data_IF_496558173684
#
_entry.id   IF_496558173684
#
_cell.length_a   1.000
_cell.length_b   1.000
_cell.length_c   1.000
_cell.angle_alpha   90.00
_cell.angle_beta   90.00
_cell.angle_gamma   90.00
#
_symmetry.space_group_name_H-M   'P 1'
#
loop_
_entity.id
_entity.type
_entity.pdbx_description
1 polymer ?
#
# COMPACT_ATOMS: atom_id res chain seq x y z
N UNK A 1 29.13 -13.03 -4.25
CA UNK A 1 30.26 -13.70 -4.22
C UNK A 1 31.42 -12.67 -3.44
N UNK A 2 31.03 -11.06 -3.54
CA UNK A 2 32.05 -9.91 -2.45
C UNK A 2 32.08 -9.96 -1.07
N UNK A 3 30.98 -10.41 -0.30
CA UNK A 3 30.82 -10.60 1.35
C UNK A 3 31.51 -11.26 1.76
N UNK A 4 31.88 -13.15 1.03
CA UNK A 4 32.77 -13.98 2.11
C UNK A 4 34.00 -13.43 1.54
N UNK A 5 34.49 -12.72 1.04
CA UNK A 5 36.02 -12.43 0.76
C UNK A 5 36.50 -11.21 1.72
N UNK A 6 35.58 -10.42 2.43
CA UNK A 6 36.00 -9.41 3.08
C UNK A 6 36.21 -10.21 4.52
N UNK A 7 35.27 -10.86 4.33
CA UNK A 7 35.45 -11.47 6.02
C UNK A 7 36.37 -12.60 6.42
N UNK A 8 36.65 -13.67 5.50
CA UNK A 8 37.62 -14.17 5.15
C UNK A 8 39.03 -13.32 5.33
N UNK A 9 39.38 -12.51 4.43
CA UNK A 9 40.46 -11.13 4.23
C UNK A 9 40.48 -11.11 5.76
N UNK A 10 39.58 -10.09 6.69
CA UNK A 10 39.47 -9.72 7.39
C UNK A 10 40.01 -10.79 8.91
N UNK A 11 39.86 -12.01 8.90
CA UNK A 11 39.97 -13.25 9.95
C UNK A 11 41.65 -13.65 9.43
N UNK A 12 41.79 -13.09 8.42
CA UNK A 12 43.29 -13.34 7.55
C UNK A 12 44.32 -12.76 8.50
N UNK A 13 43.77 -11.32 8.09
CA UNK A 13 44.27 -10.31 8.91
C UNK A 13 44.59 -9.98 9.94
N UNK A 14 43.36 -10.86 11.00
CA UNK A 14 43.38 -10.80 12.37
C UNK A 14 44.61 -11.80 12.93
N UNK A 15 44.45 -12.86 11.90
CA UNK A 15 45.40 -14.70 12.43
C UNK A 15 46.66 -13.78 12.44
N UNK A 16 47.34 -13.32 11.06
CA UNK A 16 48.62 -12.30 10.78
C UNK A 16 49.31 -11.66 11.68
N UNK A 17 48.23 -10.73 12.20
CA UNK A 17 48.51 -9.39 13.24
C UNK A 17 49.11 -10.23 14.55
N UNK A 18 48.29 -11.12 15.13
CA UNK A 18 48.26 -11.97 16.18
C UNK A 18 50.10 -12.98 16.02
N UNK A 19 49.62 -13.03 14.86
CA UNK A 19 51.27 -14.31 14.36
C UNK A 19 52.11 -13.43 14.54
N UNK A 20 52.43 -11.75 14.00
CA UNK A 20 53.39 -10.77 14.10
C UNK A 20 53.32 -10.51 15.28
N UNK A 21 52.71 -10.22 16.11
CA UNK A 21 52.76 -9.69 17.42
C UNK A 21 53.14 -10.60 18.43
N UNK A 22 52.93 -12.50 17.99
CA UNK A 22 53.82 -13.44 19.09
C UNK A 22 55.49 -13.44 18.59
N UNK A 23 55.51 -12.90 16.95
CA UNK A 23 56.63 -13.28 16.84
C UNK A 23 57.53 -12.26 17.30
N UNK A 24 56.99 -10.51 17.46
CA UNK A 24 57.96 -9.43 18.03
C UNK A 24 57.98 -9.69 19.84
N UNK A 25 57.17 -10.53 20.44
CA UNK A 25 57.02 -11.01 21.53
C UNK A 25 58.06 -11.87 21.84
N UNK A 26 58.70 -12.92 21.32
CA UNK A 26 59.13 -13.78 20.78
C UNK A 26 60.74 -13.64 20.82
N UNK A 27 60.88 -12.65 20.38
CA UNK A 27 62.06 -11.83 20.01
C UNK A 27 62.36 -10.98 21.06
N UNK A 28 60.79 -9.66 21.71
CA UNK A 28 61.34 -9.13 22.68
C UNK A 28 61.31 -9.62 24.39
N UNK A 29 61.26 -11.29 24.31
CA UNK A 29 61.76 -12.00 25.34
C UNK A 29 63.03 -11.88 25.54
N UNK A 30 64.09 -11.68 24.55
CA UNK A 30 65.21 -11.79 25.04
C UNK A 30 65.96 -10.67 25.49
N UNK A 31 65.15 -9.28 25.68
CA UNK A 31 65.53 -8.12 25.83
C UNK A 31 64.50 -7.34 27.32
N UNK A 32 65.25 -7.45 28.34
CA UNK A 32 64.07 -6.80 29.75
C UNK A 32 63.29 -6.20 29.36
N UNK A 33 61.88 -6.24 30.23
CA UNK A 33 60.78 -5.69 30.15
C UNK A 33 60.60 -4.12 30.21
N UNK A 34 61.35 -3.33 29.40
CA UNK A 34 61.08 -1.91 29.44
C UNK A 34 59.39 -2.81 29.08
N UNK A 35 58.27 -1.49 29.81
CA UNK A 35 57.43 -1.44 29.81
C UNK A 35 57.09 -0.41 28.52
N UNK A 36 55.98 -1.14 27.72
CA UNK A 36 56.07 -0.31 26.71
C UNK A 36 55.23 0.86 26.54
N UNK A 37 56.01 1.94 27.03
CA UNK A 37 55.01 3.11 27.50
C UNK A 37 55.44 3.47 25.53
N UNK A 38 53.98 3.90 24.90
CA UNK A 38 54.03 4.23 23.37
C UNK A 38 54.76 5.39 23.58
N UNK A 39 55.95 5.96 23.44
CA UNK A 39 56.40 7.07 23.75
C UNK A 39 56.87 7.45 21.90
N UNK A 40 55.86 8.30 21.49
CA UNK A 40 56.00 9.22 20.13
C UNK A 40 56.90 10.20 20.06
N UNK A 41 58.43 10.25 19.97
CA UNK A 41 59.19 11.48 19.92
C UNK A 41 58.82 11.72 17.92
N UNK A 42 58.46 12.59 17.94
CA UNK A 42 58.46 13.63 16.42
C UNK A 42 59.64 14.42 15.78
N UNK A 43 60.65 14.45 17.24
CA UNK A 43 62.32 14.56 16.51
C UNK A 43 62.68 13.35 15.54
N UNK A 44 62.42 12.27 15.94
CA UNK A 44 62.72 10.94 15.20
C UNK A 44 62.15 10.16 14.00
N UNK A 45 62.95 10.44 12.51
CA UNK A 45 62.27 10.23 11.53
C UNK A 45 61.66 8.86 11.44
N UNK A 46 62.26 7.77 12.34
CA UNK A 46 61.35 6.72 12.78
C UNK A 46 60.00 6.73 12.63
N UNK A 47 59.80 7.65 14.16
CA UNK A 47 58.46 7.73 14.39
C UNK A 47 57.57 8.31 13.46
N UNK A 48 57.95 9.90 12.99
CA UNK A 48 57.30 10.74 11.92
C UNK A 48 56.92 9.49 10.97
N UNK A 49 57.70 8.50 10.30
CA UNK A 49 57.17 7.60 9.01
C UNK A 49 56.32 6.63 9.87
N UNK A 50 56.55 5.78 10.86
CA UNK A 50 55.24 5.02 11.54
C UNK A 50 54.36 6.04 11.66
N UNK A 51 53.89 7.03 12.12
CA UNK A 51 52.98 7.86 12.44
C UNK A 51 52.16 8.08 11.24
N UNK A 52 52.99 8.68 10.38
CA UNK A 52 52.35 9.46 8.72
C UNK A 52 51.82 7.37 8.23
N UNK A 53 52.46 6.65 8.49
CA UNK A 53 52.11 5.36 7.92
C UNK A 53 50.90 4.53 8.63
N UNK A 54 50.53 5.06 9.71
CA UNK A 54 49.57 4.99 10.66
C UNK A 54 48.17 5.74 10.19
N UNK A 55 48.79 6.93 10.25
CA UNK A 55 47.61 8.01 9.38
C UNK A 55 47.37 7.73 8.38
N UNK A 56 47.51 7.32 7.16
CA UNK A 56 47.55 7.14 6.34
C UNK A 56 46.67 5.86 6.26
N UNK A 57 46.96 4.98 6.64
CA UNK A 57 46.13 3.63 6.90
C UNK A 57 44.85 3.77 7.97
N UNK A 58 44.53 5.00 8.43
CA UNK A 58 43.73 4.77 9.37
C UNK A 58 42.95 5.91 8.57
N UNK A 59 43.01 6.68 8.18
CA UNK A 59 42.28 7.90 7.02
C UNK A 59 42.01 6.66 5.42
N UNK A 60 42.77 5.90 5.25
CA UNK A 60 42.36 4.37 3.95
C UNK A 60 41.07 3.69 4.74
N UNK A 61 41.74 2.93 6.05
CA UNK A 61 40.42 2.59 6.51
C UNK A 61 39.28 2.99 6.64
N UNK A 62 39.23 4.10 7.26
CA UNK A 62 37.76 5.04 7.42
C UNK A 62 37.23 5.85 6.39
N UNK A 63 37.94 6.35 5.21
CA UNK A 63 37.20 6.05 3.72
C UNK A 63 36.59 5.13 3.19
N UNK A 64 37.49 3.40 3.33
CA UNK A 64 36.48 2.37 2.92
C UNK A 64 35.48 2.17 3.99
N UNK A 65 35.57 1.99 4.97
CA UNK A 65 34.67 1.91 5.85
C UNK A 65 33.60 2.97 5.75
N UNK A 66 33.75 4.21 5.62
CA UNK A 66 32.34 5.15 5.01
C UNK A 66 32.05 4.93 3.90
N UNK A 67 32.38 4.49 2.80
CA UNK A 67 32.61 4.21 1.80
C UNK A 67 31.31 2.98 1.69
N UNK A 68 32.14 2.20 1.94
CA UNK A 68 31.18 0.72 2.26
C UNK A 68 29.85 0.40 3.25
N UNK A 69 29.71 1.27 4.21
CA UNK A 69 28.73 1.85 5.06
C UNK A 69 27.81 2.64 4.00
N UNK A 70 28.09 3.51 3.31
CA UNK A 70 27.63 4.38 2.26
C UNK A 70 26.49 2.90 1.56
N UNK A 71 27.44 2.80 0.52
CA UNK A 71 26.59 1.24 -0.40
C UNK A 71 25.63 0.37 0.47
N UNK A 72 26.08 -0.11 1.78
CA UNK A 72 24.99 -0.89 2.64
C UNK A 72 23.86 0.10 2.56
N UNK A 73 24.17 1.65 3.27
CA UNK A 73 22.50 2.11 3.75
C UNK A 73 22.11 2.00 1.88
N UNK A 74 22.48 2.68 1.04
CA UNK A 74 21.49 2.77 -0.30
C UNK A 74 20.80 1.78 -0.47
N UNK A 75 21.65 0.78 -0.68
CA UNK A 75 21.40 -0.81 -0.88
C UNK A 75 20.12 -1.11 0.13
N UNK A 76 20.13 -1.39 1.43
CA UNK A 76 19.44 -1.34 2.51
C UNK A 76 18.18 -0.37 2.07
N UNK A 77 18.24 0.40 1.61
CA UNK A 77 17.15 1.63 1.15
C UNK A 77 16.82 1.17 -0.31
N UNK A 78 17.07 0.42 -0.91
CA UNK A 78 16.25 0.02 -2.05
C UNK A 78 15.42 -0.29 -2.16
N UNK A 79 14.68 -0.55 -2.92
CA UNK A 79 12.79 -0.85 -3.63
C UNK A 79 13.31 -3.00 -3.94
N UNK A 80 14.86 -3.04 -4.61
CA UNK A 80 15.33 -4.15 -4.60
C UNK A 80 15.88 -4.91 -3.33
N UNK A 81 15.98 -4.21 -2.34
CA UNK A 81 16.55 -4.67 -0.81
C UNK A 81 14.74 -5.32 -0.18
N UNK A 82 13.88 -4.44 0.17
CA UNK A 82 13.30 -4.31 1.04
C UNK A 82 11.48 -5.16 -0.20
N UNK A 83 11.76 -5.26 -1.81
CA UNK A 83 10.55 -6.07 -2.43
C UNK A 83 11.38 -7.50 -2.72
N UNK A 84 12.30 -8.01 -3.06
CA UNK A 84 12.73 -9.04 -3.30
C UNK A 84 13.53 -9.86 -2.59
N UNK A 85 14.37 -9.75 -1.50
CA UNK A 85 14.64 -9.91 -0.90
C UNK A 85 13.68 -11.14 0.20
N UNK A 86 13.10 -10.99 0.52
CA UNK A 86 11.50 -11.66 1.57
C UNK A 86 11.05 -11.87 0.65
N UNK A 87 11.04 -12.83 -0.15
CA UNK A 87 10.01 -12.85 -2.18
C UNK A 87 8.59 -13.72 -0.92
N UNK A 88 8.78 -14.54 -0.09
CA UNK A 88 7.23 -14.96 0.45
C UNK A 88 6.30 -13.60 0.50
N UNK A 89 6.74 -13.04 1.89
CA UNK A 89 5.74 -12.03 2.74
C UNK A 89 5.79 -11.00 2.10
N UNK A 90 6.87 -10.01 1.16
CA UNK A 90 7.17 -9.37 0.52
C UNK A 90 6.65 -9.31 -0.74
N UNK A 91 6.46 -10.46 -1.70
CA UNK A 91 5.63 -10.80 -3.20
C UNK A 91 4.41 -9.54 -2.92
N UNK A 92 3.17 -9.76 -2.44
CA UNK A 92 2.23 -8.91 -2.49
C UNK A 92 2.38 -7.32 -3.07
N UNK A 93 3.13 -6.93 -1.71
CA UNK A 93 3.38 -5.52 -1.49
C UNK A 93 4.06 -5.03 -2.73
N UNK A 94 5.27 -5.49 -3.29
CA UNK A 94 6.30 -5.78 -4.11
C UNK A 94 5.02 -5.61 -5.66
N UNK A 95 4.81 -6.85 -5.87
CA UNK A 95 4.47 -6.59 -7.45
C UNK A 95 3.23 -5.32 -7.20
N UNK A 96 2.13 -5.24 -6.69
CA UNK A 96 0.81 -4.49 -6.33
C UNK A 96 1.59 -2.72 -6.53
N UNK A 97 3.02 -2.45 -5.44
CA UNK A 97 3.46 -1.32 -5.47
C UNK A 97 3.68 -1.09 -7.10
N UNK A 98 4.27 -1.58 -8.18
CA UNK A 98 5.18 -1.52 -9.21
C UNK A 98 3.68 -1.14 -10.51
N UNK A 99 2.39 -1.27 -10.01
CA UNK A 99 1.40 -1.14 -11.07
C UNK A 99 0.62 0.37 -10.35
N UNK A 100 0.76 0.61 -8.79
CA UNK A 100 0.01 1.94 -8.85
C UNK A 100 1.24 3.26 -9.41
N UNK A 101 0.17 4.39 -8.69
CA UNK A 101 0.19 5.69 -9.05
C UNK A 101 1.77 6.13 -8.46
N UNK A 102 2.32 5.33 -7.43
CA UNK A 102 3.27 5.03 -6.51
C UNK A 102 4.74 4.50 -6.93
N UNK A 103 4.49 3.80 -8.23
CA UNK A 103 5.45 2.77 -8.83
C UNK A 103 6.71 2.83 -8.80
N UNK A 104 7.16 4.82 -9.11
CA UNK A 104 8.31 5.14 -9.00
C UNK A 104 8.92 5.85 -7.87
N UNK A 105 8.35 5.76 -6.42
CA UNK A 105 8.46 5.99 -5.16
C UNK A 105 9.62 5.12 -4.67
N UNK A 106 10.34 5.15 -3.79
CA UNK A 106 11.23 4.17 -3.07
C UNK A 106 10.35 4.02 -1.59
N UNK A 107 10.38 2.52 -1.50
CA UNK A 107 9.73 2.02 -0.18
C UNK A 107 9.98 3.00 0.98
N UNK A 108 11.06 3.43 1.38
CA UNK A 108 11.49 4.19 2.15
C UNK A 108 10.89 5.35 2.51
N UNK A 109 10.79 6.53 1.84
CA UNK A 109 9.73 7.52 1.70
C UNK A 109 8.90 7.32 2.60
N UNK A 110 8.16 6.27 2.32
CA UNK A 110 6.84 6.15 2.71
C UNK A 110 7.23 5.45 4.37
N UNK A 111 8.01 3.99 4.50
CA UNK A 111 7.97 3.20 5.58
C UNK A 111 9.16 3.36 6.32
N UNK A 112 10.30 4.61 6.42
CA UNK A 112 11.77 4.44 7.03
C UNK A 112 11.23 5.88 7.87
N UNK A 113 10.83 6.88 7.29
CA UNK A 113 10.95 8.61 7.50
C UNK A 113 12.23 9.14 7.63
N UNK A 114 12.61 10.14 7.57
CA UNK A 114 13.44 11.48 7.27
C UNK A 114 14.49 10.95 8.78
N UNK A 115 15.82 11.25 8.91
CA UNK A 115 16.24 11.71 10.07
C UNK A 115 16.89 10.43 10.88
N UNK A 116 18.03 10.51 11.43
CA UNK A 116 18.54 8.96 12.11
C UNK A 116 17.92 8.27 13.20
N UNK A 117 16.67 8.83 13.81
CA UNK A 117 15.97 8.31 14.93
C UNK A 117 14.80 7.40 14.16
N UNK A 118 13.99 7.98 13.06
CA UNK A 118 14.10 6.99 12.19
C UNK A 118 14.40 6.00 11.50
N UNK A 119 15.33 6.38 10.89
CA UNK A 119 16.26 5.09 10.50
C UNK A 119 16.76 4.14 11.63
N UNK A 120 17.10 4.28 12.65
CA UNK A 120 17.46 3.15 13.70
C UNK A 120 15.94 2.36 13.91
N UNK A 121 14.97 3.23 14.08
CA UNK A 121 13.86 2.67 14.59
C UNK A 121 13.34 1.54 13.25
N UNK A 122 13.62 1.94 12.30
CA UNK A 122 13.30 1.18 10.92
C UNK A 122 13.97 0.11 10.58
N UNK A 123 15.21 0.54 11.23
CA UNK A 123 16.34 -0.85 10.90
C UNK A 123 16.18 -2.14 12.40
N UNK A 124 16.01 -1.80 13.54
CA UNK A 124 15.58 -2.61 15.14
C UNK A 124 14.26 -3.55 14.18
N UNK A 125 13.22 -2.67 13.92
CA UNK A 125 11.89 -3.35 13.17
C UNK A 125 12.14 -4.45 12.28
N UNK A 126 13.12 -3.68 11.16
CA UNK A 126 13.42 -4.99 9.89
C UNK A 126 14.64 -6.24 10.74
N UNK A 127 15.07 -6.06 11.81
CA UNK A 127 15.50 -7.19 12.19
C UNK A 127 14.90 -8.04 13.05
N UNK A 128 13.80 -7.65 13.74
CA UNK A 128 12.51 -8.32 14.07
C UNK A 128 11.76 -8.78 12.75
N UNK A 129 11.38 -8.13 11.55
CA UNK A 129 10.90 -9.07 10.67
C UNK A 129 11.83 -9.78 10.33
N UNK A 130 13.20 -9.74 10.24
CA UNK A 130 14.11 -11.15 9.32
C UNK A 130 13.89 -12.09 10.14
N UNK A 131 14.18 -12.10 11.81
CA UNK A 131 13.67 -13.29 12.83
C UNK A 131 12.53 -13.54 12.37
N UNK A 132 11.08 -13.27 12.63
CA UNK A 132 9.71 -13.96 11.98
C UNK A 132 9.99 -14.17 10.73
N UNK A 133 11.00 -13.81 9.98
CA UNK A 133 10.72 -14.57 8.01
C UNK A 133 11.25 -15.67 8.22
N UNK A 134 12.39 -16.00 9.62
CA UNK A 134 13.19 -17.04 9.11
C UNK A 134 12.53 -18.30 10.01
N UNK A 135 12.31 -17.82 10.83
CA UNK A 135 10.90 -18.92 11.56
C UNK A 135 9.91 -18.72 11.28
N UNK A 136 9.59 -18.27 10.15
CA UNK A 136 7.96 -18.44 9.17
C UNK A 136 6.92 -18.31 10.39
N UNK A 137 6.65 -17.34 11.10
CA UNK A 137 5.72 -17.27 12.37
C UNK A 137 5.41 -16.07 12.17
N UNK A 138 4.60 -15.65 11.20
CA UNK A 138 4.24 -14.01 10.98
C UNK A 138 3.11 -14.36 9.97
N UNK A 139 1.95 -13.52 10.88
CA UNK A 139 -0.01 -13.55 9.89
C UNK A 139 -0.28 -13.46 8.37
N UNK A 140 -0.85 -14.05 8.22
CA UNK A 140 -1.01 -14.17 7.02
C UNK A 140 -2.60 -14.16 6.21
N UNK A 141 -3.16 -12.89 6.03
CA UNK A 141 -2.80 -12.01 5.21
C UNK A 141 -1.68 -10.89 6.32
N UNK A 142 -0.62 -10.43 6.18
CA UNK A 142 -0.17 -9.39 6.56
C UNK A 142 -0.60 -7.65 6.27
N UNK A 143 -1.39 -7.59 8.04
CA UNK A 143 -1.80 -6.16 7.69
C UNK A 143 -1.10 -5.05 8.14
N UNK A 144 -1.67 -3.97 8.07
CA UNK A 144 -0.67 -2.47 8.83
C UNK A 144 -1.07 -2.31 9.95
N UNK A 145 -0.61 -1.90 10.76
CA UNK A 145 -1.13 -1.92 12.15
C UNK A 145 -0.72 -0.62 12.63
N UNK A 146 -1.40 -0.15 13.53
CA UNK A 146 -1.51 1.48 14.30
C UNK A 146 0.10 1.89 14.33
N UNK A 147 0.94 1.00 14.74
CA UNK A 147 2.18 1.50 14.61
C UNK A 147 2.81 2.36 13.60
N UNK A 148 2.18 2.45 12.58
CA UNK A 148 2.72 2.71 11.23
C UNK A 148 2.86 4.62 11.76
N UNK A 149 3.46 5.65 10.54
CA UNK A 149 3.57 6.74 10.66
C UNK A 149 2.64 6.97 9.78
N UNK A 150 2.29 8.37 10.95
CA UNK A 150 1.09 9.44 11.08
C UNK A 150 1.26 9.84 9.26
N UNK A 151 -0.06 9.64 8.44
CA UNK A 151 -0.72 9.75 7.14
C UNK A 151 0.69 11.36 6.22
N UNK A 152 -0.05 12.06 7.66
CA UNK A 152 0.23 13.51 7.41
C UNK A 152 2.22 13.86 7.35
N UNK A 153 2.81 13.07 7.64
CA UNK A 153 4.24 12.74 7.81
C UNK A 153 4.29 12.03 6.62
N UNK A 154 3.52 11.10 5.91
CA UNK A 154 4.37 10.49 4.63
C UNK A 154 3.69 10.68 3.53
N UNK A 155 2.08 11.24 3.26
CA UNK A 155 1.80 11.96 2.34
C UNK A 155 2.05 13.07 2.35
N UNK A 156 1.62 14.28 2.81
CA UNK A 156 1.73 15.06 2.63
C UNK A 156 3.28 16.21 2.44
N UNK A 157 4.02 15.20 2.47
CA UNK A 157 5.63 15.86 1.98
C UNK A 157 5.29 15.67 0.29
N UNK A 158 4.80 14.74 -0.36
CA UNK A 158 4.35 15.30 -1.69
C UNK A 158 3.08 15.47 -1.87
N UNK A 159 1.92 15.26 -1.29
CA UNK A 159 0.70 15.68 -1.31
C UNK A 159 0.28 16.98 -0.94
N UNK A 160 0.38 18.40 -1.35
CA UNK A 160 -0.15 19.39 -1.20
C UNK A 160 -1.50 19.54 -0.19
N UNK A 161 -2.08 19.65 0.93
CA UNK A 161 -3.34 19.63 1.61
C UNK A 161 -3.98 20.56 1.68
N UNK A 162 -3.03 21.85 1.37
CA UNK A 162 -4.00 23.23 1.12
C UNK A 162 -4.50 23.09 -0.52
N UNK A 163 -3.85 22.50 -1.59
CA UNK A 163 -4.50 22.40 -2.59
C UNK A 163 -5.75 22.18 -2.93
N UNK A 164 -6.45 23.13 -3.46
CA UNK A 164 -7.81 22.81 -4.00
C UNK A 164 -7.83 21.43 -4.94
N UNK A 165 -8.17 20.62 -4.97
CA UNK A 165 -8.46 19.87 -6.27
C UNK A 165 -9.51 20.02 -7.50
N UNK A 166 -10.71 20.29 -6.57
CA UNK A 166 -11.58 20.56 -7.21
C UNK A 166 -12.87 19.17 -7.83
N UNK A 167 -13.56 19.64 -8.73
CA UNK A 167 -14.08 18.34 -9.70
C UNK A 167 -13.25 17.45 -10.60
N UNK A 168 -13.10 16.03 -10.53
CA UNK A 168 -12.54 15.71 -11.58
C UNK A 168 -13.56 15.01 -12.30
N UNK A 169 -13.01 14.77 -13.61
CA UNK A 169 -14.03 14.00 -14.35
C UNK A 169 -13.18 12.32 -14.60
N UNK A 170 -14.37 11.43 -14.17
CA UNK A 170 -14.00 9.81 -14.53
C UNK A 170 -15.16 9.68 -15.15
N UNK A 171 -14.46 8.50 -15.84
CA UNK A 171 -15.31 7.10 -16.35
C UNK A 171 -15.10 5.85 -15.99
N UNK A 172 -15.87 5.36 -15.84
CA UNK A 172 -15.72 4.05 -14.80
C UNK A 172 -16.17 2.64 -16.16
N UNK A 173 -15.66 2.17 -16.72
CA UNK A 173 -15.85 1.22 -17.70
C UNK A 173 -15.94 -0.66 -17.00
N UNK A 174 -17.45 -1.07 -17.09
CA UNK A 174 -17.65 -1.96 -16.81
C UNK A 174 -18.00 -3.05 -17.85
N UNK A 175 -17.88 -4.46 -17.49
CA UNK A 175 -18.44 -5.42 -18.66
C UNK A 175 -19.46 -6.44 -17.60
N UNK A 176 -20.49 -6.90 -18.16
CA UNK A 176 -21.70 -7.48 -17.44
C UNK A 176 -21.17 -9.19 -17.69
N UNK A 177 -21.41 -9.97 -16.61
CA UNK A 177 -21.02 -11.27 -16.85
C UNK A 177 -22.41 -12.32 -17.91
N UNK A 178 -22.17 -11.68 -18.82
CA UNK A 178 -23.41 -11.89 -19.71
C UNK A 178 -22.65 -12.85 -21.28
N UNK A 179 -23.45 -13.00 -21.65
CA UNK A 179 -22.66 -13.47 -23.19
C UNK A 179 -22.14 -13.22 -24.13
N UNK A 180 -22.89 -11.42 -24.45
CA UNK A 180 -22.29 -10.51 -25.23
C UNK A 180 -21.39 -9.70 -24.27
N UNK A 181 -20.76 -10.05 -23.15
CA UNK A 181 -20.02 -9.43 -22.46
C UNK A 181 -20.71 -7.81 -22.04
N UNK A 182 -21.62 -7.33 -22.25
CA UNK A 182 -22.41 -6.12 -22.64
C UNK A 182 -22.03 -5.17 -21.72
N UNK A 183 -21.11 -4.15 -22.77
CA UNK A 183 -20.06 -3.02 -22.17
C UNK A 183 -21.45 -1.96 -20.80
N UNK A 184 -20.75 -1.49 -19.88
CA UNK A 184 -21.34 -0.04 -19.51
C UNK A 184 -21.15 0.47 -18.82
N UNK A 185 -20.48 1.92 -19.24
CA UNK A 185 -19.75 2.70 -18.12
C UNK A 185 -20.69 3.61 -17.67
N UNK A 186 -20.33 4.80 -16.16
CA UNK A 186 -20.47 5.67 -15.76
C UNK A 186 -19.70 6.66 -15.75
N UNK A 187 -20.04 7.50 -16.04
CA UNK A 187 -19.16 9.11 -16.38
C UNK A 187 -19.63 9.92 -15.18
N UNK A 188 -19.01 10.00 -14.32
CA UNK A 188 -19.41 10.88 -13.33
C UNK A 188 -18.50 12.34 -13.25
N UNK A 189 -18.38 13.14 -12.22
CA UNK A 189 -17.73 14.76 -12.30
C UNK A 189 -17.55 13.78 -10.47
N UNK A 190 -16.67 13.87 -9.88
CA UNK A 190 -16.16 13.85 -8.38
C UNK A 190 -16.16 15.08 -7.67
N UNK A 191 -16.72 15.08 -6.65
CA UNK A 191 -16.24 16.61 -5.85
C UNK A 191 -15.35 15.73 -4.85
N UNK A 192 -14.10 16.35 -5.58
CA UNK A 192 -12.70 15.77 -4.30
C UNK A 192 -12.70 17.30 -3.51
N UNK A 193 -12.41 18.62 -4.26
CA UNK A 193 -12.89 19.41 -3.64
C UNK A 193 -11.11 19.38 -2.67
N UNK A 194 -11.71 20.33 -1.78
CA UNK A 194 -10.42 20.75 -1.07
C UNK A 194 -10.20 21.33 0.67
N UNK A 195 -9.34 21.52 1.24
CA UNK A 195 -9.58 21.76 2.96
C UNK A 195 -9.12 23.11 3.19
N UNK A 196 -9.00 24.13 2.38
CA UNK A 196 -7.99 25.54 2.64
C UNK A 196 -8.84 26.57 1.88
N UNK A 197 -9.42 27.50 2.64
CA UNK A 197 -10.50 28.33 1.71
C UNK A 197 -9.84 29.16 1.30
N UNK A 198 -8.57 29.49 1.51
CA UNK A 198 -7.69 30.20 0.94
C UNK A 198 -6.88 29.86 -0.58
N UNK A 199 -7.63 29.12 -1.13
CA UNK A 199 -7.00 27.58 -2.18
C UNK A 199 -7.92 27.45 -3.27
N UNK A 200 -9.32 27.88 -2.40
CA UNK A 200 -10.52 27.31 -2.85
C UNK A 200 -11.76 27.07 -2.10
N UNK A 201 -13.05 26.59 -2.64
CA UNK A 201 -14.52 26.91 -1.54
C UNK A 201 -13.69 24.97 -0.66
N UNK A 202 -14.20 25.24 0.99
CA UNK A 202 -13.94 24.19 1.31
C UNK A 202 -15.05 23.44 1.48
N UNK A 203 -14.88 22.08 0.91
CA UNK A 203 -15.98 21.13 0.73
C UNK A 203 -15.49 19.67 -0.08
N UNK A 204 -16.25 18.90 -0.59
CA UNK A 204 -15.96 18.07 -1.37
C UNK A 204 -15.57 16.67 -0.47
N UNK A 205 -14.58 15.90 -1.25
CA UNK A 205 -14.75 14.73 -0.35
C UNK A 205 -13.11 15.26 0.85
N UNK A 206 -12.13 15.47 0.29
CA UNK A 206 -11.00 16.27 0.90
C UNK A 206 -11.32 17.04 1.75
N UNK A 207 -12.64 17.32 2.34
CA UNK A 207 -12.71 18.13 3.48
C UNK A 207 -12.58 17.38 5.09
N UNK A 208 -12.80 15.95 5.05
CA UNK A 208 -12.47 15.10 5.82
C UNK A 208 -10.85 14.91 6.05
N UNK A 209 -9.91 15.00 5.23
CA UNK A 209 -8.55 15.57 5.65
C UNK A 209 -8.43 16.61 5.72
N UNK A 210 -9.39 18.01 5.94
CA UNK A 210 -8.82 19.15 6.26
C UNK A 210 -8.22 19.25 7.47
N UNK A 211 -6.94 20.29 7.66
CA UNK A 211 -6.45 20.53 8.58
C UNK A 211 -7.08 21.63 9.76
N UNK A 212 -8.04 22.10 8.96
CA UNK A 212 -8.97 23.09 10.09
C UNK A 212 -10.37 22.39 10.90
N UNK A 213 -10.75 21.27 10.17
CA UNK A 213 -11.65 20.60 10.57
C UNK A 213 -11.32 19.27 11.26
N UNK A 214 -11.87 18.97 12.43
CA UNK A 214 -10.84 17.40 13.01
C UNK A 214 -12.22 16.40 13.46
N UNK A 215 -11.96 15.50 12.26
CA UNK A 215 -13.04 14.28 12.46
C UNK A 215 -12.39 13.03 13.21
N UNK A 216 -13.37 12.77 14.25
CA UNK A 216 -12.45 11.60 15.12
C UNK A 216 -13.96 10.67 14.76
N UNK A 217 -13.02 9.35 15.36
CA UNK A 217 -14.40 8.25 15.27
C UNK A 217 -14.07 7.26 16.00
N UNK A 218 -14.92 6.32 16.52
CA UNK A 218 -14.58 4.67 16.91
C UNK A 218 -14.43 3.39 16.39
N UNK A 219 -14.23 2.82 15.62
CA UNK A 219 -14.40 1.63 14.88
C UNK A 219 -14.01 0.68 16.01
N UNK A 220 -15.61 -0.58 15.64
CA UNK A 220 -15.45 -1.45 16.43
C UNK A 220 -14.81 -2.73 15.71
N UNK A 221 -14.53 -2.60 14.56
CA UNK A 221 -13.68 -3.91 13.88
C UNK A 221 -12.47 -3.36 13.60
N UNK A 222 -11.22 -4.59 13.42
CA UNK A 222 -10.08 -4.28 13.23
C UNK A 222 -9.65 -3.08 11.79
N UNK A 223 -10.65 -3.22 10.98
CA UNK A 223 -10.37 -2.99 9.93
C UNK A 223 -11.23 -1.54 9.42
N UNK A 224 -11.85 -0.95 10.39
CA UNK A 224 -12.52 -0.19 10.61
C UNK A 224 -13.79 0.54 9.17
N UNK A 225 -14.52 -0.80 9.01
CA UNK A 225 -15.69 -1.17 8.30
C UNK A 225 -17.00 -0.73 9.37
N UNK A 226 -17.05 -0.74 10.28
CA UNK A 226 -18.08 -0.46 11.35
C UNK A 226 -17.85 0.66 12.15
N UNK A 227 -18.34 1.73 12.04
CA UNK A 227 -18.02 2.96 12.93
C UNK A 227 -19.31 3.46 13.40
N UNK A 228 -19.56 3.10 14.15
CA UNK A 228 -20.82 3.68 15.51
C UNK A 228 -20.88 5.16 15.66
N UNK A 229 -19.61 5.53 16.37
CA UNK A 229 -18.91 6.76 16.79
C UNK A 229 -18.40 7.29 16.02
N UNK A 230 -19.35 8.95 15.77
CA UNK A 230 -18.24 9.85 14.87
C UNK A 230 -18.46 11.53 15.81
N UNK A 231 -17.52 12.17 15.89
CA UNK A 231 -16.98 13.07 16.44
C UNK A 231 -16.56 14.40 15.24
N UNK A 232 -17.43 15.35 15.04
CA UNK A 232 -17.15 16.40 14.09
C UNK A 232 -16.23 17.83 15.33
N UNK A 233 -14.98 18.01 14.91
CA UNK A 233 -14.90 19.59 15.66
C UNK A 233 -14.60 20.48 14.38
N UNK A 234 -15.20 21.65 14.39
CA UNK A 234 -15.11 22.73 13.19
C UNK A 234 -14.11 23.58 13.27
N UNK A 235 -13.83 24.61 12.31
CA UNK A 235 -12.89 25.65 12.71
C UNK A 235 -13.34 26.61 13.50
N UNK A 236 -14.15 26.26 14.53
CA UNK A 236 -14.57 27.35 15.38
C UNK A 236 -14.32 26.71 16.66
N UNK A 237 -14.13 25.42 16.67
CA UNK A 237 -13.99 24.57 17.69
C UNK A 237 -15.13 24.05 18.50
N UNK A 238 -16.51 24.32 17.75
CA UNK A 238 -17.57 23.48 18.46
C UNK A 238 -17.62 22.17 17.83
N UNK A 239 -18.27 21.04 18.72
CA UNK A 239 -17.47 19.70 18.46
C UNK A 239 -19.36 19.35 18.40
N UNK A 240 -19.17 18.33 17.34
CA UNK A 240 -20.88 17.67 17.18
C UNK A 240 -20.24 16.62 16.87
N UNK A 241 -21.16 15.46 18.18
CA UNK A 241 -20.71 14.00 18.77
C UNK A 241 -22.63 13.42 17.46
N UNK A 242 -21.82 12.36 16.74
CA UNK A 242 -22.94 11.43 16.26
C UNK A 242 -22.80 9.87 16.74
N UNK A 243 -23.73 9.16 16.77
CA UNK A 243 -23.89 7.65 17.34
C UNK A 243 -25.00 7.47 16.24
N UNK A 244 -24.67 5.88 16.10
CA UNK A 244 -25.81 4.80 15.67
C UNK A 244 -26.73 4.39 17.04
N UNK A 245 -27.67 3.96 16.84
CA UNK A 245 -29.09 3.55 17.47
C UNK A 245 -28.15 2.18 18.79
N UNK A 246 -27.33 1.45 17.97
CA UNK A 246 -26.81 0.58 18.72
C UNK A 246 -25.48 0.78 19.66
N UNK A 247 -24.98 2.18 19.41
CA UNK A 247 -23.89 2.46 20.36
C UNK A 247 -24.32 2.92 21.80
N UNK A 248 -24.05 2.04 22.83
CA UNK A 248 -24.41 3.03 23.98
C UNK A 248 -23.91 2.83 24.86
N UNK A 249 -22.24 2.50 25.11
CA UNK A 249 -21.35 2.63 25.15
C UNK A 249 -20.69 4.30 25.68
N UNK A 250 -19.91 4.34 27.02
CA UNK A 250 -18.96 5.83 27.04
C UNK A 250 -17.76 5.72 26.02
N UNK A 251 -18.05 6.56 25.26
CA UNK A 251 -17.12 6.85 23.83
C UNK A 251 -15.26 6.91 24.54
N UNK A 252 -14.86 7.40 25.73
CA UNK A 252 -13.84 7.46 26.72
C UNK A 252 -13.44 6.30 26.26
N UNK A 253 -13.74 5.02 26.51
CA UNK A 253 -13.62 3.57 27.07
C UNK A 253 -12.83 2.94 25.69
N UNK A 254 -13.40 3.82 24.34
CA UNK A 254 -12.62 3.31 23.36
C UNK A 254 -11.17 4.34 23.33
N UNK A 255 -10.90 2.96 21.76
CA UNK A 255 -9.74 3.99 20.89
C UNK A 255 -10.35 4.70 20.34
N UNK A 256 -10.13 6.22 20.33
CA UNK A 256 -10.40 7.05 19.41
C UNK A 256 -9.36 7.83 18.48
N UNK A 257 -10.18 7.34 17.25
CA UNK A 257 -8.85 7.46 15.27
C UNK A 257 -9.01 9.30 15.24
N UNK A 258 -8.17 9.43 14.95
CA UNK A 258 -8.16 10.89 14.16
C UNK A 258 -8.73 10.11 12.46
N UNK A 259 -9.47 10.67 11.63
CA UNK A 259 -9.41 10.37 10.44
C UNK A 259 -8.24 11.49 9.58
N UNK A 260 -8.02 10.05 9.01
CA UNK A 260 -6.66 10.40 7.87
C UNK A 260 -6.82 9.59 6.29
N UNK A 261 -5.54 10.55 5.76
CA UNK A 261 -5.71 10.17 4.30
C UNK A 261 -6.04 8.75 4.09
N UNK A 262 -5.47 7.85 5.02
CA UNK A 262 -5.48 6.29 5.01
C UNK A 262 -6.97 5.38 5.34
N UNK A 263 -7.48 6.38 5.81
CA UNK A 263 -9.08 5.81 6.20
C UNK A 263 -9.94 6.13 5.46
N UNK A 264 -9.49 6.87 4.12
CA UNK A 264 -9.89 6.67 2.97
C UNK A 264 -9.15 5.97 1.79
N UNK A 265 -8.13 6.40 1.53
CA UNK A 265 -7.04 5.81 0.78
C UNK A 265 -6.46 4.79 1.30
N UNK A 266 -6.83 3.56 1.70
CA UNK A 266 -6.54 2.25 2.34
C UNK A 266 -5.14 1.69 2.25
N UNK A 267 -5.31 1.94 0.68
CA UNK A 267 -3.62 1.06 0.06
C UNK A 267 -2.97 2.13 -1.26
N UNK A 268 -2.22 3.12 -0.83
CA UNK A 268 -3.15 3.72 -2.28
C UNK A 268 -1.19 3.21 -2.93
N UNK A 269 -0.37 2.61 -2.29
CA UNK A 269 1.22 2.07 -3.40
C UNK A 269 0.53 0.28 -3.23
N UNK A 270 -0.23 -0.44 -2.47
CA UNK A 270 -0.41 -1.39 -2.77
C UNK A 270 -1.49 -2.02 -2.77
N UNK A 271 -2.40 -0.93 -4.01
CA UNK A 271 -3.68 -1.63 -4.12
C UNK A 271 -4.18 -3.59 -4.85
N UNK A 272 -4.88 -4.06 -4.49
CA UNK A 272 -4.70 -5.14 -5.16
C UNK A 272 -6.06 -5.16 -5.83
N UNK A 273 -6.29 -5.31 -7.07
CA UNK A 273 -7.47 -5.04 -8.31
C UNK A 273 -8.30 -6.00 -8.20
N UNK A 274 -10.06 -5.78 -7.28
CA UNK A 274 -10.48 -6.93 -7.61
C UNK A 274 -10.76 -7.71 -9.24
N UNK A 275 -10.79 -9.31 -9.34
CA UNK A 275 -11.04 -9.77 -10.53
C UNK A 275 -11.92 -8.89 -11.39
N UNK A 276 -13.13 -8.55 -11.17
CA UNK A 276 -14.20 -8.21 -12.16
C UNK A 276 -13.26 -6.77 -12.36
N UNK A 277 -12.84 -5.53 -11.65
CA UNK A 277 -12.37 -4.69 -11.79
C UNK A 277 -11.11 -4.82 -13.28
N UNK A 278 -10.37 -5.91 -12.78
CA UNK A 278 -8.71 -6.33 -13.52
C UNK A 278 -9.42 -6.95 -14.57
N UNK A 279 -10.36 -7.55 -14.95
CA UNK A 279 -10.90 -8.45 -16.32
C UNK A 279 -12.09 -6.54 -16.53
N UNK A 280 -12.17 -5.99 -16.33
CA UNK A 280 -13.06 -5.18 -17.20
C UNK A 280 -11.88 -4.17 -17.81
N UNK A 281 -11.32 -3.92 -16.59
CA UNK A 281 -10.20 -3.04 -17.76
C UNK A 281 -8.77 -3.91 -18.76
N UNK A 282 -9.32 -5.19 -18.87
CA UNK A 282 -8.33 -5.92 -19.57
C UNK A 282 -8.98 -6.41 -21.00
N UNK A 283 -10.35 -6.33 -20.78
CA UNK A 283 -11.55 -6.16 -21.95
C UNK A 283 -11.43 -5.10 -22.87
N UNK A 284 -11.72 -3.87 -22.23
CA UNK A 284 -12.02 -2.33 -22.54
C UNK A 284 -10.28 -2.06 -23.04
N UNK A 285 -9.47 -2.68 -22.66
CA UNK A 285 -7.67 -2.27 -23.37
C UNK A 285 -7.86 -3.22 -24.38
N UNK A 286 -8.72 -3.81 -24.78
CA UNK A 286 -8.96 -5.15 -25.90
C UNK A 286 -8.17 -6.33 -26.12
N UNK A 287 -6.84 -6.61 -24.65
CA UNK A 287 -6.30 -7.74 -24.37
C UNK A 287 -6.89 -8.69 -23.97
N UNK A 288 -8.24 -8.87 -23.57
CA UNK A 288 -9.66 -9.91 -23.72
C UNK A 288 -10.67 -9.43 -24.75
N UNK A 289 -10.54 -10.35 -25.51
CA UNK A 289 -11.78 -10.29 -26.86
C UNK A 289 -12.79 -10.26 -26.10
N UNK A 290 -13.86 -8.66 -26.40
CA UNK A 290 -15.05 -8.67 -25.97
C UNK A 290 -16.43 -9.61 -26.79
N UNK A 291 -15.85 -9.94 -28.15
CA UNK A 291 -16.84 -11.32 -28.73
C UNK A 291 -16.84 -12.72 -27.91
N UNK A 292 -15.60 -12.57 -27.03
CA UNK A 292 -15.44 -14.25 -26.87
C UNK A 292 -16.60 -14.50 -26.00
N UNK A 293 -17.78 -15.34 -26.13
CA UNK A 293 -19.35 -15.58 -25.06
C UNK A 293 -18.62 -15.46 -24.16
N UNK A 294 -18.97 -14.72 -22.78
CA UNK A 294 -18.87 -14.89 -21.49
C UNK A 294 -17.62 -15.02 -20.85
N UNK A 295 -16.72 -14.16 -22.22
CA UNK A 295 -15.27 -14.06 -21.24
C UNK A 295 -14.96 -13.79 -19.37
N UNK A 296 -15.81 -12.70 -19.24
CA UNK A 296 -15.85 -11.82 -18.07
C UNK A 296 -16.41 -12.89 -17.96
N UNK A 297 -17.67 -13.55 -17.26
CA UNK A 297 -17.68 -14.56 -15.93
C UNK A 297 -16.61 -15.85 -15.92
N UNK A 298 -16.58 -16.39 -17.01
CA UNK A 298 -15.39 -17.76 -17.36
C UNK A 298 -13.84 -17.43 -16.72
N UNK A 299 -13.26 -15.87 -17.02
CA UNK A 299 -12.12 -15.09 -16.11
C UNK A 299 -12.26 -15.38 -14.84
N UNK A 300 -13.17 -14.46 -14.86
CA UNK A 300 -13.49 -14.40 -12.88
C UNK A 300 -13.70 -15.25 -12.18
N UNK A 301 -14.59 -16.78 -12.68
CA UNK A 301 -14.71 -17.69 -11.85
C UNK A 301 -13.48 -18.29 -12.03
N UNK A 302 -12.96 -18.51 -12.70
CA UNK A 302 -11.27 -19.30 -12.99
C UNK A 302 -9.89 -18.36 -11.98
N UNK A 303 -10.54 -17.16 -12.07
CA UNK A 303 -9.53 -16.57 -10.98
C UNK A 303 -9.55 -16.66 -9.73
N UNK A 304 -11.07 -16.90 -9.28
CA UNK A 304 -11.30 -16.76 -7.92
C UNK A 304 -11.63 -17.94 -7.08
N UNK A 305 -11.51 -19.19 -7.63
CA UNK A 305 -11.47 -20.31 -7.00
C UNK A 305 -10.13 -20.45 -5.70
N UNK A 306 -10.37 -21.07 -4.87
CA UNK A 306 -9.40 -21.33 -3.83
C UNK A 306 -8.29 -22.23 -4.09
N UNK A 307 -7.06 -21.64 -4.68
CA UNK A 307 -6.23 -22.29 -4.56
C UNK A 307 -4.75 -22.13 -3.52
N UNK A 308 -4.21 -22.83 -3.18
CA UNK A 308 -3.46 -23.02 -2.53
C UNK A 308 -1.87 -22.10 -2.73
N UNK A 309 -1.40 -22.50 -3.93
CA UNK A 309 -0.20 -21.68 -4.66
C UNK A 309 -0.44 -21.55 -5.80
N UNK A 310 0.34 -20.11 -6.12
CA UNK A 310 0.67 -19.60 -7.49
C UNK A 310 0.95 -20.29 -8.52
N UNK A 311 1.62 -21.60 -8.45
CA UNK A 311 1.89 -22.79 -10.24
C UNK A 311 0.43 -23.44 -10.10
N UNK A 312 0.06 -23.83 -8.74
CA UNK A 312 -1.56 -24.66 -9.02
C UNK A 312 -2.32 -23.37 -9.67
N UNK A 313 -2.59 -22.49 -9.22
CA UNK A 313 -3.86 -21.43 -9.80
C UNK A 313 -3.17 -21.41 -11.43
N UNK A 314 -2.40 -20.85 -11.76
CA UNK A 314 -1.56 -20.72 -13.05
C UNK A 314 -2.63 -22.08 -14.15
N UNK A 315 -2.12 -23.29 -13.53
CA UNK A 315 -2.17 -24.58 -14.43
C UNK A 315 -4.27 -24.75 -14.51
N UNK A 316 -4.57 -24.23 -13.48
CA UNK A 316 -6.07 -24.88 -12.82
C UNK A 316 -6.52 -23.49 -13.80
N UNK A 317 -6.25 -22.25 -13.82
CA UNK A 317 -7.09 -21.11 -14.78
C UNK A 317 -6.60 -21.97 -16.55
N UNK A 318 -5.35 -22.63 -16.82
CA UNK A 318 -5.54 -22.84 -18.10
C UNK A 318 -6.31 -23.57 -18.55
N UNK A 319 -6.20 -24.62 -17.55
CA UNK A 319 -7.35 -26.11 -18.12
C UNK A 319 -8.93 -25.49 -17.59
N UNK A 320 -9.21 -24.90 -17.11
CA UNK A 320 -10.89 -24.40 -17.03
C UNK A 320 -10.94 -23.34 -18.10
N UNK A 321 -10.39 -22.74 -18.80
CA UNK A 321 -10.47 -21.58 -20.07
C UNK A 321 -10.12 -22.52 -21.27
N UNK A 322 -9.28 -23.31 -20.96
CA UNK A 322 -9.56 -24.00 -22.30
C UNK A 322 -10.60 -25.43 -22.46
N UNK A 323 -10.56 -25.94 -21.39
CA UNK A 323 -12.36 -26.35 -21.39
C UNK A 323 -13.55 -25.97 -21.81
N UNK A 324 -13.37 -24.45 -21.42
CA UNK A 324 -14.24 -23.18 -22.24
C UNK A 324 -14.39 -22.98 -23.26
N UNK A 325 -13.01 -23.03 -23.70
CA UNK A 325 -12.82 -22.38 -25.23
C UNK A 325 -11.70 -23.59 -25.87
N UNK A 326 -12.50 -24.12 -26.59
CA UNK A 326 -11.32 -25.31 -27.39
C UNK A 326 -10.90 -24.79 -28.34
N UNK A 327 -10.79 -23.78 -29.02
CA UNK A 327 -10.23 -22.80 -29.74
C UNK A 327 -8.90 -22.22 -29.22
N UNK A 328 -7.62 -22.62 -29.78
CA UNK A 328 -6.23 -22.62 -29.23
C UNK A 328 -6.11 -20.71 -29.74
N UNK A 329 -6.34 -20.57 -30.52
CA UNK A 329 -6.22 -19.09 -31.28
C UNK A 329 -6.60 -17.95 -30.26
N UNK A 330 -8.56 -18.52 -29.74
CA UNK A 330 -9.02 -18.09 -29.09
C UNK A 330 -8.44 -17.94 -27.31
N UNK A 331 -7.91 -19.15 -27.24
CA UNK A 331 -8.11 -19.59 -25.81
C UNK A 331 -6.59 -19.04 -25.09
N UNK A 332 -5.57 -19.59 -26.14
CA UNK A 332 -4.26 -18.58 -26.08
C UNK A 332 -4.09 -17.53 -24.99
N UNK A 333 -4.18 -16.36 -25.65
CA UNK A 333 -4.44 -15.20 -25.47
C UNK A 333 -4.94 -14.63 -24.06
N UNK A 334 -6.57 -15.23 -24.35
CA UNK A 334 -7.69 -15.40 -22.94
C UNK A 334 -6.65 -15.86 -21.83
N UNK A 335 -6.01 -17.16 -21.56
CA UNK A 335 -5.04 -17.72 -20.56
C UNK A 335 -4.20 -17.04 -20.49
N UNK A 336 -3.24 -16.24 -21.41
CA UNK A 336 -2.05 -15.55 -21.12
C UNK A 336 -2.64 -14.38 -20.13
N UNK A 337 -3.80 -13.40 -20.68
CA UNK A 337 -4.03 -12.62 -19.93
C UNK A 337 -4.54 -13.09 -18.21
N UNK A 338 -5.36 -13.87 -18.00
CA UNK A 338 -6.00 -13.99 -17.18
C UNK A 338 -4.57 -14.94 -16.08
N UNK A 339 -3.83 -15.46 -16.62
CA UNK A 339 -2.91 -15.78 -15.68
C UNK A 339 -1.73 -14.39 -15.31
N UNK A 340 -1.75 -13.89 -16.17
CA UNK A 340 -1.08 -12.07 -16.03
C UNK A 340 -1.93 -11.32 -14.78
N UNK A 341 -3.16 -11.49 -14.80
CA UNK A 341 -4.19 -11.18 -13.80
C UNK A 341 -4.21 -11.34 -12.55
N UNK A 342 -3.83 -13.12 -12.51
CA UNK A 342 -3.36 -13.37 -11.39
C UNK A 342 -2.43 -13.61 -10.30
N UNK A 343 -1.08 -13.09 -11.76
CA UNK A 343 0.20 -13.06 -10.66
C UNK A 343 0.58 -11.54 -10.28
N UNK A 344 -0.65 -10.83 -10.42
CA UNK A 344 -0.97 -9.29 -9.93
C UNK A 344 -1.53 -9.05 -8.95
N UNK A 345 -2.25 -9.95 -8.65
CA UNK A 345 -3.56 -9.63 -7.73
C UNK A 345 -3.38 -10.71 -6.58
N UNK A 346 -3.53 -12.07 -6.80
CA UNK A 346 -3.47 -13.22 -6.12
C UNK A 346 -1.67 -13.57 -5.36
N UNK A 347 -2.28 -13.58 -4.36
CA UNK A 347 -1.32 -14.36 -3.59
C UNK A 347 -0.96 -15.62 -2.24
N UNK A 348 -1.40 -16.45 -3.31
CA UNK A 348 -2.50 -17.32 -1.83
C UNK A 348 -1.33 -17.83 -0.94
N UNK A 349 -0.24 -18.09 -1.08
CA UNK A 349 1.12 -18.32 -0.36
C UNK A 349 1.10 -17.09 1.34
N UNK A 350 0.53 -15.86 0.59
CA UNK A 350 0.29 -15.00 1.81
C UNK A 350 -1.04 -14.62 1.70
N UNK A 351 -1.87 -15.35 1.46
CA UNK A 351 -3.34 -15.25 1.86
C UNK A 351 -3.82 -14.01 1.23
N UNK A 352 -3.67 -13.33 0.77
CA UNK A 352 -3.59 -11.73 0.37
C UNK A 352 -4.34 -11.61 -1.04
N UNK A 353 -5.50 -10.95 -1.20
CA UNK A 353 -5.94 -10.63 -2.61
C UNK A 353 -7.33 -9.88 -1.91
N UNK A 354 -8.27 -9.28 -3.26
CA UNK A 354 -9.36 -7.76 -2.92
C UNK A 354 -10.21 -8.20 -1.37
N UNK A 355 -10.38 -9.27 -1.60
CA UNK A 355 -11.20 -9.63 -0.55
C UNK A 355 -10.88 -9.24 0.96
N UNK A 356 -9.75 -9.19 1.29
CA UNK A 356 -8.86 -9.25 2.39
C UNK A 356 -8.34 -8.41 3.41
N UNK A 357 -8.38 -7.01 1.73
CA UNK A 357 -8.00 -5.99 2.53
C UNK A 357 -9.02 -4.71 1.44
N UNK A 358 -9.84 -4.05 2.43
CA UNK A 358 -11.24 -2.79 2.27
C UNK A 358 -10.31 -1.89 1.27
N UNK A 359 -11.06 -1.16 0.39
CA UNK A 359 -10.38 -0.58 -0.58
C UNK A 359 -11.98 0.83 -0.35
N UNK A 360 -11.40 1.79 0.74
CA UNK A 360 -12.99 2.91 0.85
C UNK A 360 -12.45 3.73 0.28
N UNK A 361 -11.79 3.62 -1.18
CA UNK A 361 -12.08 5.08 -2.19
C UNK A 361 -13.23 5.51 -2.91
N UNK A 362 -14.24 4.04 -2.87
CA UNK A 362 -15.40 4.24 -3.56
C UNK A 362 -16.61 3.24 -2.38
N UNK A 363 -17.54 3.04 -3.44
CA UNK A 363 -19.02 2.81 -2.46
C UNK A 363 -19.27 1.16 -3.28
N UNK A 364 -18.95 0.45 -3.95
CA UNK A 364 -19.43 -0.58 -5.08
C UNK A 364 -18.99 -1.89 -4.05
N UNK A 365 -17.68 -2.24 -4.03
CA UNK A 365 -17.07 -3.50 -3.64
C UNK A 365 -16.78 -3.31 -2.04
N UNK A 366 -16.45 -2.22 -1.32
CA UNK A 366 -16.83 -1.97 -0.29
C UNK A 366 -17.98 -0.79 0.58
N UNK A 367 -17.87 -0.90 1.88
CA UNK A 367 -18.55 0.85 2.11
C UNK A 367 -18.32 1.89 1.79
N UNK A 368 -17.07 2.41 2.25
CA UNK A 368 -16.13 3.48 1.78
C UNK A 368 -16.55 4.58 2.66
N UNK A 369 -17.59 5.61 2.09
CA UNK A 369 -17.97 6.85 2.86
C UNK A 369 -19.18 6.15 3.59
N UNK A 370 -20.03 5.32 2.82
CA UNK A 370 -21.14 4.82 3.38
C UNK A 370 -21.21 3.91 5.08
N UNK A 371 -19.74 4.18 5.39
CA UNK A 371 -19.36 3.55 7.00
C UNK A 371 -20.56 4.43 7.91
N UNK A 372 -20.02 6.05 7.33
CA UNK A 372 -20.28 7.32 8.45
C UNK A 372 -21.44 7.83 7.50
N UNK A 373 -21.81 7.58 6.26
CA UNK A 373 -23.02 8.07 5.73
C UNK A 373 -23.93 7.35 4.87
N UNK A 374 -24.60 6.41 6.11
CA UNK A 374 -25.54 5.28 6.33
C UNK A 374 -27.00 5.99 6.59
N UNK A 375 -27.06 7.10 6.87
CA UNK A 375 -28.07 7.76 7.50
C UNK A 375 -28.57 7.12 9.24
N UNK A 376 -27.67 6.49 9.89
CA UNK A 376 -28.30 5.97 11.25
C UNK A 376 -26.79 6.88 12.12
N UNK A 377 -26.41 7.90 11.72
CA UNK A 377 -25.70 8.59 12.44
C UNK A 377 -26.25 9.80 12.97
N UNK A 378 -27.18 10.06 14.67
CA UNK A 378 -27.82 10.74 14.75
C UNK A 378 -27.10 11.78 16.15
N UNK A 379 -27.20 13.00 16.25
CA UNK A 379 -26.74 13.87 17.33
C UNK A 379 -27.57 12.98 19.14
N UNK A 380 -27.50 13.63 19.45
CA UNK A 380 -28.14 13.13 21.11
C UNK A 380 -29.69 13.62 20.95
N UNK A 381 -30.17 14.88 20.61
CA UNK A 381 -31.18 15.58 20.37
C UNK A 381 -31.82 14.87 19.22
N UNK A 382 -30.97 14.42 18.40
CA UNK A 382 -31.87 13.90 17.31
C UNK A 382 -32.31 15.21 16.00
N UNK A 383 -31.56 16.02 16.10
CA UNK A 383 -31.90 17.09 15.51
C UNK A 383 -30.65 17.11 14.45
N UNK A 384 -29.62 16.28 14.38
CA UNK A 384 -28.82 16.04 12.81
C UNK A 384 -28.31 14.96 12.73
N UNK A 385 -28.30 14.48 11.50
CA UNK A 385 -27.83 13.59 11.28
C UNK A 385 -26.98 13.55 9.82
N UNK A 386 -26.05 12.18 9.71
CA UNK A 386 -25.52 11.95 8.93
C UNK A 386 -26.07 11.33 7.74
N UNK A 387 -26.50 12.24 6.52
CA UNK A 387 -27.26 11.83 5.70
C UNK A 387 -26.38 10.91 4.52
N UNK A 388 -27.39 10.06 4.34
CA UNK A 388 -27.30 8.85 3.21
C UNK A 388 -27.34 9.46 1.73
N UNK A 389 -28.54 9.69 1.38
CA UNK A 389 -29.08 10.15 0.48
C UNK A 389 -28.25 11.40 -0.83
N UNK A 390 -27.24 11.77 -0.20
CA UNK A 390 -27.22 13.25 -0.78
C UNK A 390 -26.23 12.78 -1.71
N UNK A 391 -26.10 12.38 -3.04
CA UNK A 391 -25.08 11.41 -3.71
C UNK A 391 -24.07 12.29 -4.37
N UNK A 392 -24.89 13.85 -4.68
CA UNK A 392 -24.44 14.84 -5.15
C UNK A 392 -23.71 15.17 -4.53
N UNK A 393 -23.70 15.14 -2.69
CA UNK A 393 -22.57 15.82 -2.53
C UNK A 393 -20.54 15.18 -2.82
N UNK A 394 -20.93 14.36 -3.02
CA UNK A 394 -19.68 13.44 -3.40
C UNK A 394 -19.52 13.19 -4.55
N UNK A 395 -20.59 12.79 -5.95
CA UNK A 395 -20.28 13.20 -7.26
C UNK A 395 -21.75 13.26 -8.15
N UNK A 396 -21.21 13.56 -9.74
CA UNK A 396 -22.32 13.57 -10.37
C UNK A 396 -22.23 12.65 -11.27
N UNK A 397 -23.67 12.35 -11.84
CA UNK A 397 -23.49 11.04 -13.06
C UNK A 397 -23.64 12.11 -13.91
N UNK A 398 -22.68 12.40 -14.82
CA UNK A 398 -22.68 13.12 -16.45
C UNK A 398 -23.64 12.58 -17.33
N UNK A 399 -23.32 10.97 -17.51
CA UNK A 399 -24.07 9.94 -18.28
C UNK A 399 -23.81 8.46 -17.88
N UNK A 400 -24.52 7.65 -17.85
CA UNK A 400 -24.06 6.34 -17.66
C UNK A 400 -25.15 5.35 -19.41
N UNK A 401 -24.48 3.89 -19.47
CA UNK A 401 -24.85 3.25 -20.17
C UNK A 401 -23.98 3.19 -21.31
N UNK A 402 -24.13 2.70 -22.43
CA UNK A 402 -23.37 2.03 -23.58
C UNK A 402 -23.13 3.15 -24.88
N UNK A 403 -22.46 3.23 -25.98
CA UNK A 403 -22.71 4.09 -27.24
C UNK A 403 -23.38 5.47 -27.48
N UNK A 404 -24.17 5.81 -27.75
CA UNK A 404 -24.74 7.06 -27.59
C UNK A 404 -25.77 7.15 -26.71
N UNK A 405 -25.85 6.36 -25.15
CA UNK A 405 -26.33 7.27 -24.30
C UNK A 405 -25.10 7.50 -23.30
N UNK A 406 -23.88 7.15 -23.34
CA UNK A 406 -22.59 8.43 -22.78
C UNK A 406 -22.45 9.22 -23.69
N UNK A 407 -23.17 10.04 -24.32
CA UNK A 407 -23.08 11.08 -25.32
C UNK A 407 -24.13 12.29 -24.53
N UNK A 408 -24.90 11.87 -24.15
CA UNK A 408 -26.44 12.31 -23.88
C UNK A 408 -26.19 12.54 -22.35
N UNK A 409 -24.67 14.11 -22.28
CA UNK A 409 -24.42 14.80 -21.00
C UNK A 409 -25.76 15.04 -20.48
N UNK A 410 -25.84 15.17 -18.65
CA UNK A 410 -26.97 15.77 -18.25
C UNK A 410 -26.09 17.02 -17.18
N UNK A 411 -26.08 18.19 -16.85
CA UNK A 411 -24.92 18.84 -16.21
C UNK A 411 -25.82 19.09 -14.88
N UNK A 412 -27.07 18.49 -14.27
CA UNK A 412 -27.57 18.53 -13.35
C UNK A 412 -27.71 17.21 -12.76
N UNK A 413 -27.01 15.88 -12.99
CA UNK A 413 -26.97 14.97 -12.56
C UNK A 413 -27.85 13.86 -13.37
N UNK A 414 -27.94 12.90 -13.99
CA UNK A 414 -28.76 11.39 -13.98
C UNK A 414 -28.42 10.61 -12.03
N UNK A 415 -29.75 10.61 -11.70
CA UNK A 415 -29.87 9.18 -10.91
C UNK A 415 -29.65 8.01 -11.43
N UNK A 416 -28.64 7.08 -10.40
CA UNK A 416 -28.04 6.36 -10.70
C UNK A 416 -29.04 5.09 -11.14
N UNK A 417 -28.32 3.90 -11.99
CA UNK A 417 -29.77 3.19 -12.33
C UNK A 417 -28.95 1.84 -12.56
N UNK A 418 -29.38 0.48 -11.74
CA UNK A 418 -28.64 -0.72 -12.03
C UNK A 418 -29.45 -1.57 -13.56
N UNK A 419 -27.97 -1.89 -14.44
CA UNK A 419 -28.74 -2.19 -15.53
C UNK A 419 -29.55 -3.34 -15.63
N UNK A 420 -29.48 -4.38 -14.93
CA UNK A 420 -30.18 -6.08 -14.62
C UNK A 420 -30.78 -5.88 -13.40
N UNK A 421 -31.15 -4.73 -12.51
CA UNK A 421 -31.90 -4.57 -11.12
C UNK A 421 -33.08 -3.38 -10.97
N UNK A 422 -34.25 -3.68 -10.35
CA UNK A 422 -34.68 -2.15 -9.92
C UNK A 422 -34.26 -2.03 -8.74
N UNK A 423 -33.47 -2.41 -8.14
CA UNK A 423 -32.71 -2.67 -6.30
C UNK A 423 -31.86 -1.13 -7.06
N UNK A 424 -32.37 0.09 -6.04
CA UNK A 424 -31.99 1.33 -5.73
C UNK A 424 -31.07 1.78 -4.86
N UNK A 425 -30.89 0.48 -3.80
CA UNK A 425 -30.34 0.71 -2.31
C UNK A 425 -28.97 1.18 -2.52
N UNK A 426 -28.47 2.04 -1.98
CA UNK A 426 -26.94 2.48 -1.94
C UNK A 426 -26.06 1.20 -1.42
N UNK A 427 -26.80 0.70 -0.73
CA UNK A 427 -25.10 -0.35 -0.40
C UNK A 427 -25.14 -1.69 -1.40
N UNK A 428 -24.16 -1.52 -2.64
CA UNK A 428 -23.97 -2.23 -3.48
C UNK A 428 -22.67 -3.42 -2.88
N UNK A 429 -21.86 -2.63 -1.76
CA UNK A 429 -21.30 -4.14 -1.25
C UNK A 429 -22.17 -5.57 -0.39
N UNK A 430 -23.25 -4.95 -0.56
CA UNK A 430 -23.91 -6.25 -0.53
C UNK A 430 -24.36 -7.05 -1.35
N UNK A 431 -24.10 -6.80 -2.53
CA UNK A 431 -24.20 -7.83 -4.09
C UNK A 431 -22.87 -7.71 -4.50
N UNK A 432 -22.08 -6.64 -4.59
CA UNK A 432 -20.94 -6.76 -5.34
C UNK A 432 -19.86 -6.51 -4.26
N UNK A 433 -18.74 -7.71 -4.01
CA UNK A 433 -17.89 -8.08 -3.59
C UNK A 433 -16.42 -8.20 -4.37
N UNK A 434 -16.25 -7.64 -5.54
CA UNK A 434 -15.29 -7.77 -6.63
C UNK A 434 -15.09 -8.72 -7.17
N UNK A 435 -15.64 -9.99 -6.57
CA UNK A 435 -15.58 -11.86 -7.36
C UNK A 435 -16.63 -12.01 -8.40
N UNK A 436 -17.26 -13.17 -8.75
CA UNK A 436 -18.58 -13.72 -9.46
C UNK A 436 -19.42 -12.95 -8.97
N UNK A 437 -19.83 -12.39 -10.12
CA UNK A 437 -21.47 -11.33 -10.36
C UNK A 437 -22.50 -12.56 -10.07
N UNK A 438 -23.14 -12.48 -9.26
CA UNK A 438 -24.39 -13.54 -8.85
C UNK A 438 -25.58 -13.32 -9.81
#
# INVERSE_FOLDING_TARGET
MWSHRFFLLGLALTLFGAILHKREERRAAKVEQKHRILQIDLSRKRDRRILALFAFGAVGFLFLTALGSYETYQYTESVDFCGKRCHVPMEPQFVAAQRTAHAQVACVECHVGPGAAAYFKTKLNGVKQLYHTVLVDFDRPIYITDERRPAQEVCLECHWPKRYIGILDRTYQHYLSDEANTPFAVRLLLDVGGGDPSHGPVGGIHWHMSIVNKVEYIATDAHAETIPWVRVTDAQGQTTEYRTDDFKGDPSQHHIRRMDCLDCHTRPAHHVMPPNEAVDVAIAAGRIDANLPFAKAKVVAALTQPYTSKPEALQAIATSLRAAYPDAVQADPLIAEAQAIYRQNFFPEMKTDWRTHPNNVGHKDWNGCFRCHDGNHKTADGKKTITASDCNSCHLILAQGTGEHLKKLNADGYAFFHIDSEFSDFSCAMCHTGGPQK
#
